data_IF_030633336397
#
_entry.id   IF_030633336397
#
_cell.length_a   1.000
_cell.length_b   1.000
_cell.length_c   1.000
_cell.angle_alpha   90.00
_cell.angle_beta   90.00
_cell.angle_gamma   90.00
#
_symmetry.space_group_name_H-M   'P 1'
#
loop_
_entity.id
_entity.type
_entity.pdbx_description
1 polymer ?
#
# COMPACT_ATOMS: atom_id res chain seq x y z
N UNK A 1 -2.80 -36.82 26.82
CA UNK A 1 -1.77 -37.21 25.47
C UNK A 1 -2.90 -35.27 24.57
N UNK A 2 -1.51 -35.03 23.59
CA UNK A 2 -1.93 -34.02 22.91
C UNK A 2 -2.14 -32.76 23.42
N UNK A 3 -0.94 -32.23 23.64
CA UNK A 3 -0.80 -30.57 23.86
C UNK A 3 -1.06 -30.21 22.15
N UNK A 4 -1.53 -29.33 21.78
CA UNK A 4 -1.60 -28.44 20.57
C UNK A 4 -1.10 -27.06 20.46
N UNK A 5 0.38 -27.57 19.85
CA UNK A 5 1.19 -26.72 20.07
C UNK A 5 0.52 -25.58 18.17
N UNK A 6 0.32 -24.55 18.72
CA UNK A 6 -0.17 -23.70 17.99
C UNK A 6 1.40 -23.06 17.34
N UNK A 7 1.79 -23.41 15.94
CA UNK A 7 2.89 -23.35 15.17
C UNK A 7 2.75 -21.71 14.81
N UNK A 8 3.30 -20.63 15.89
CA UNK A 8 3.28 -19.33 15.48
C UNK A 8 4.19 -18.88 14.40
N UNK A 9 3.30 -19.13 13.07
CA UNK A 9 3.81 -18.67 12.40
C UNK A 9 4.62 -17.73 11.96
N UNK A 10 6.32 -17.66 11.52
CA UNK A 10 7.11 -16.57 11.77
C UNK A 10 6.64 -15.18 10.81
N UNK A 11 6.06 -14.14 11.60
CA UNK A 11 5.67 -13.31 10.83
C UNK A 11 6.89 -12.52 10.32
N UNK A 12 7.11 -12.88 8.74
CA UNK A 12 8.01 -12.71 8.23
C UNK A 12 8.36 -11.00 8.31
N UNK A 13 9.23 -10.29 8.37
CA UNK A 13 9.42 -9.29 8.69
C UNK A 13 8.96 -7.98 7.37
N UNK A 14 8.76 -9.11 6.04
CA UNK A 14 7.64 -8.44 4.96
C UNK A 14 6.81 -7.75 4.55
N UNK A 15 6.07 -8.45 6.33
CA UNK A 15 4.59 -7.67 6.19
C UNK A 15 4.51 -6.33 7.09
N UNK A 16 5.61 -5.91 7.16
CA UNK A 16 5.96 -4.45 7.77
C UNK A 16 5.82 -3.52 6.60
N UNK A 17 6.31 -4.26 5.25
CA UNK A 17 6.67 -3.12 4.27
C UNK A 17 5.02 -2.67 3.81
N UNK A 18 5.85 -0.94 3.73
CA UNK A 18 4.70 -0.08 3.21
C UNK A 18 4.93 0.21 2.01
N UNK A 19 3.87 0.41 0.70
CA UNK A 19 4.18 0.59 -1.03
C UNK A 19 3.29 2.08 -1.17
N UNK A 20 3.48 2.91 -1.67
CA UNK A 20 2.74 4.05 -2.60
C UNK A 20 2.50 3.66 -3.81
N UNK A 21 1.68 3.64 -3.90
CA UNK A 21 0.83 3.52 -5.46
C UNK A 21 0.33 4.54 -5.39
N UNK A 22 0.46 4.89 -6.92
CA UNK A 22 -0.10 5.93 -7.81
C UNK A 22 -0.78 5.68 -9.00
N UNK A 23 -1.98 6.04 -8.58
CA UNK A 23 -3.40 5.99 -9.58
C UNK A 23 -3.63 6.85 -10.40
N UNK A 24 -3.89 6.66 -11.51
CA UNK A 24 -4.75 7.60 -12.05
C UNK A 24 -6.44 6.89 -12.19
N UNK A 25 -7.26 7.62 -12.55
CA UNK A 25 -8.50 7.47 -13.27
C UNK A 25 -9.70 6.63 -12.37
N UNK A 26 -9.63 6.72 -11.17
CA UNK A 26 -10.09 5.98 -9.83
C UNK A 26 -11.67 7.34 -10.37
N UNK A 27 -12.65 6.23 -10.60
CA UNK A 27 -14.22 6.68 -11.12
C UNK A 27 -14.52 7.64 -9.36
N UNK A 28 -15.01 8.81 -9.53
CA UNK A 28 -15.59 9.34 -8.54
C UNK A 28 -16.61 8.36 -8.03
N UNK A 29 -16.59 8.01 -6.23
CA UNK A 29 -17.60 7.26 -5.90
C UNK A 29 -17.39 8.05 -4.36
N UNK A 30 -18.52 7.74 -3.70
CA UNK A 30 -18.43 7.83 -2.38
C UNK A 30 -17.07 8.08 -1.45
N UNK A 31 -16.38 6.88 -1.47
CA UNK A 31 -15.55 6.81 -1.34
C UNK A 31 -14.24 6.93 -1.16
N UNK A 32 -13.93 7.78 -2.26
CA UNK A 32 -13.23 8.89 -2.71
C UNK A 32 -13.44 9.88 -2.78
N UNK A 33 -14.61 10.76 -2.79
CA UNK A 33 -15.44 12.02 -2.51
C UNK A 33 -14.86 12.59 -1.08
N UNK A 34 -14.97 11.99 -0.25
CA UNK A 34 -14.12 11.97 0.73
C UNK A 34 -12.77 13.07 1.43
N UNK A 35 -12.33 12.50 -0.32
CA UNK A 35 -10.99 13.33 -0.70
C UNK A 35 -11.30 14.76 -1.39
N UNK A 36 -11.95 15.60 -0.86
CA UNK A 36 -12.13 16.94 -1.53
C UNK A 36 -10.97 18.17 -2.18
N UNK A 37 -10.19 17.12 -2.62
CA UNK A 37 -9.18 18.32 -3.86
C UNK A 37 -10.28 18.04 -5.01
N UNK A 38 -10.13 19.22 -5.29
CA UNK A 38 -10.87 19.65 -6.61
C UNK A 38 -10.13 19.60 -7.70
N UNK A 39 -10.96 18.61 -8.82
CA UNK A 39 -10.24 17.76 -9.63
C UNK A 39 -9.80 18.52 -10.74
N UNK A 40 -8.27 18.13 -10.96
CA UNK A 40 -7.59 18.93 -11.73
C UNK A 40 -7.42 17.77 -12.67
N UNK A 41 -7.51 17.77 -14.30
CA UNK A 41 -7.59 17.13 -15.16
C UNK A 41 -6.34 16.27 -15.59
N UNK A 42 -5.67 15.73 -14.08
CA UNK A 42 -4.63 15.13 -14.20
C UNK A 42 -4.08 14.22 -12.97
N UNK A 43 -5.05 14.60 -12.36
CA UNK A 43 -5.04 14.26 -10.56
C UNK A 43 -4.57 12.87 -10.44
N UNK A 44 -3.74 12.60 -9.89
CA UNK A 44 -2.61 11.22 -9.82
C UNK A 44 -3.24 10.91 -8.58
N UNK A 45 -3.68 9.76 -7.65
CA UNK A 45 -4.24 9.67 -6.49
C UNK A 45 -2.60 8.95 -5.64
N UNK A 46 -2.40 9.13 -4.49
CA UNK A 46 -1.38 8.15 -4.01
C UNK A 46 -1.97 7.58 -3.09
N UNK A 47 -1.70 6.38 -2.79
CA UNK A 47 -2.34 5.32 -1.68
C UNK A 47 -1.33 4.25 -1.49
N UNK A 48 -1.15 4.62 0.15
CA UNK A 48 -0.44 3.35 0.82
C UNK A 48 -0.98 2.40 0.93
N UNK A 49 0.02 1.11 0.44
CA UNK A 49 -0.97 -0.19 0.78
C UNK A 49 0.52 -1.04 1.60
N UNK A 50 -0.17 -1.55 2.16
CA UNK A 50 0.89 -2.69 3.38
C UNK A 50 0.95 -3.44 2.61
N UNK A 51 1.65 -4.39 2.74
CA UNK A 51 2.45 -5.94 1.84
C UNK A 51 1.31 -7.10 1.87
N UNK A 52 0.61 -6.90 3.32
CA UNK A 52 -0.21 -8.05 3.38
C UNK A 52 -1.72 -7.61 2.89
N UNK A 53 -1.83 -6.50 1.79
CA UNK A 53 -3.31 -6.27 1.58
C UNK A 53 -2.55 -5.88 -0.16
N UNK A 54 -1.80 -5.84 -0.65
CA UNK A 54 -1.32 -5.96 -1.91
C UNK A 54 -2.49 -6.00 -2.96
N UNK A 55 -2.77 -7.24 -2.47
CA UNK A 55 -3.35 -7.88 -3.61
C UNK A 55 -5.31 -7.67 -3.06
N UNK A 56 -5.54 -7.44 -1.82
CA UNK A 56 -6.71 -6.77 -1.76
C UNK A 56 -7.11 -5.03 -2.97
N UNK A 57 -5.54 -4.69 -2.29
CA UNK A 57 -5.99 -3.56 -3.48
C UNK A 57 -6.00 -3.25 -4.28
N UNK A 58 -4.83 -3.85 -5.11
CA UNK A 58 -4.88 -3.81 -6.80
C UNK A 58 -6.04 -4.61 -7.16
N UNK A 59 -7.15 -5.83 -6.62
CA UNK A 59 -8.13 -5.95 -7.08
C UNK A 59 -9.40 -4.61 -6.72
N UNK A 60 -8.87 -3.91 -5.76
CA UNK A 60 -10.03 -2.80 -5.77
C UNK A 60 -9.93 -1.59 -6.57
N UNK A 61 -8.27 -1.36 -6.66
CA UNK A 61 -8.34 -0.14 -7.41
C UNK A 61 -8.95 -0.33 -9.34
N UNK A 62 -8.52 -1.87 -9.61
CA UNK A 62 -9.27 -2.18 -11.05
C UNK A 62 -10.70 -2.42 -11.21
N UNK A 63 -11.70 -2.85 -9.80
CA UNK A 63 -13.02 -2.72 -10.03
C UNK A 63 -13.62 -1.10 -9.71
N UNK A 64 -12.41 -0.11 -9.37
CA UNK A 64 -12.96 1.32 -9.39
C UNK A 64 -12.43 1.59 -10.50
N UNK A 65 -11.94 0.88 -11.63
CA UNK A 65 -11.14 1.61 -13.18
C UNK A 65 -10.33 2.23 -13.19
N UNK A 66 -9.77 2.24 -11.76
CA UNK A 66 -8.23 3.09 -11.67
C UNK A 66 -7.09 2.56 -12.70
N UNK A 67 -5.91 3.06 -13.00
CA UNK A 67 -4.98 2.51 -13.56
C UNK A 67 -3.75 2.92 -12.45
N UNK A 68 -2.71 1.70 -11.89
CA UNK A 68 -1.83 2.05 -11.46
C UNK A 68 -0.53 2.51 -12.62
N UNK A 69 0.07 4.10 -11.74
CA UNK A 69 1.22 4.25 -12.78
C UNK A 69 2.02 4.12 -12.33
N UNK A 70 2.61 3.57 -11.13
CA UNK A 70 3.48 3.90 -10.31
C UNK A 70 3.39 3.01 -9.04
N UNK A 71 4.80 3.06 -8.27
CA UNK A 71 4.42 1.99 -7.53
C UNK A 71 5.60 2.00 -6.68
N UNK A 72 6.24 2.32 -5.49
CA UNK A 72 7.58 2.81 -4.61
C UNK A 72 7.27 2.03 -3.44
N UNK A 73 8.57 1.78 -2.71
CA UNK A 73 8.17 1.79 -1.18
C UNK A 73 8.23 3.11 -0.69
N UNK A 74 7.24 2.89 0.55
CA UNK A 74 7.08 4.19 0.96
C UNK A 74 8.30 4.96 1.96
N UNK A 75 9.92 4.57 1.44
CA UNK A 75 10.62 5.13 2.46
C UNK A 75 11.10 3.71 3.49
N UNK A 76 11.97 2.63 3.15
CA UNK A 76 12.41 1.96 4.99
C UNK A 76 13.19 3.21 4.90
N UNK A 77 12.93 3.84 6.28
CA UNK A 77 13.79 4.57 7.19
C UNK A 77 14.91 3.81 7.58
N UNK A 78 15.76 2.98 6.82
CA UNK A 78 16.95 3.00 7.21
C UNK A 78 17.67 4.08 7.27
N UNK A 79 17.41 5.04 8.12
CA UNK A 79 18.36 6.08 8.75
C UNK A 79 19.51 5.45 9.65
N UNK A 80 20.85 5.71 9.78
CA UNK A 80 21.68 5.26 10.28
C UNK A 80 22.53 4.23 10.44
N UNK A 81 23.50 3.98 10.48
CA UNK A 81 25.00 4.44 10.23
C UNK A 81 25.80 4.25 9.36
N UNK A 82 26.14 5.60 9.04
CA UNK A 82 27.57 6.19 8.78
C UNK A 82 28.35 5.57 9.10
N UNK A 83 29.33 5.17 9.44
CA UNK A 83 30.67 4.29 9.49
C UNK A 83 31.84 5.73 9.27
N UNK A 84 31.14 5.90 11.12
CA UNK A 84 32.67 6.80 11.58
C UNK A 84 33.79 5.65 11.98
N UNK A 85 34.75 5.82 11.37
CA UNK A 85 36.11 5.43 11.32
C UNK A 85 37.50 6.07 10.80
#
# INVERSE_FOLDING_TARGET
MLGSALTRGSSSNSDNRVFVYEVEGLRQNEQTDNNRYQIRNSSTIQIQVPYSRMNEEMRRITRLGGKIVNIRPASDNTTETASES
#
